data_IF_880243962215
#
_entry.id   IF_880243962215
#
_cell.length_a   1.000
_cell.length_b   1.000
_cell.length_c   1.000
_cell.angle_alpha   90.00
_cell.angle_beta   90.00
_cell.angle_gamma   90.00
#
_symmetry.space_group_name_H-M   'P 1'
#
loop_
_entity.id
_entity.type
_entity.pdbx_description
1 polymer ?
#
# COMPACT_ATOMS: atom_id res chain seq x y z
N UNK A 1 13.17 -29.18 3.06
CA UNK A 1 12.22 -29.09 2.19
C UNK A 1 12.06 -27.58 1.40
N UNK A 2 12.09 -26.99 0.51
CA UNK A 2 11.79 -25.43 0.18
C UNK A 2 10.42 -25.21 -0.64
N UNK A 3 9.94 -24.05 0.28
CA UNK A 3 8.47 -23.40 -0.45
C UNK A 3 9.17 -22.34 -1.03
N UNK A 4 8.31 -21.97 -1.84
CA UNK A 4 7.98 -20.37 -2.73
C UNK A 4 6.55 -20.08 -2.26
N UNK A 5 6.69 -19.04 -1.19
CA UNK A 5 5.64 -18.50 -0.71
C UNK A 5 4.92 -17.47 -1.43
N UNK A 6 3.90 -17.58 -2.46
CA UNK A 6 3.38 -16.61 -3.08
C UNK A 6 2.33 -15.79 -1.95
N UNK A 7 2.37 -14.25 -2.08
CA UNK A 7 1.42 -13.36 -1.35
C UNK A 7 1.14 -11.83 -2.25
N UNK A 8 -0.14 -11.65 -1.92
CA UNK A 8 0.01 -9.93 -2.86
C UNK A 8 0.21 -8.73 -1.35
N UNK A 9 0.08 -9.94 0.01
CA UNK A 9 0.30 -8.66 1.02
C UNK A 9 1.45 -9.28 2.10
N UNK A 10 2.17 -8.82 1.75
CA UNK A 10 3.44 -9.73 2.62
C UNK A 10 3.61 -8.63 4.27
N UNK A 11 3.34 -7.24 3.63
CA UNK A 11 3.34 -6.29 5.44
C UNK A 11 2.95 -5.26 4.77
N UNK A 12 1.82 -5.42 3.96
CA UNK A 12 1.28 -4.01 3.96
C UNK A 12 0.57 -3.76 5.36
N UNK A 13 0.46 -2.25 5.47
CA UNK A 13 -0.19 -1.79 6.73
C UNK A 13 -1.51 -1.79 6.84
N UNK A 14 -2.26 -2.24 8.15
CA UNK A 14 -3.22 -2.43 8.48
C UNK A 14 -4.16 -3.40 7.89
N UNK A 15 -3.27 -4.76 7.76
CA UNK A 15 -4.05 -5.66 7.06
C UNK A 15 -3.29 -7.34 8.14
N UNK A 16 -4.29 -8.00 8.52
CA UNK A 16 -4.36 -8.79 8.91
C UNK A 16 -3.57 -10.32 8.60
N UNK A 17 -4.00 -10.20 6.90
CA UNK A 17 -2.92 -11.15 6.19
C UNK A 17 -1.63 -10.96 6.46
N UNK A 18 -1.11 -9.80 6.04
CA UNK A 18 0.33 -9.55 5.95
C UNK A 18 0.62 -10.40 7.65
N UNK A 19 0.14 -9.99 9.05
CA UNK A 19 0.60 -10.66 10.29
C UNK A 19 0.60 -11.78 10.56
N UNK A 20 -0.61 -12.80 9.40
CA UNK A 20 -0.81 -13.79 9.38
C UNK A 20 0.66 -14.28 8.59
N UNK A 21 1.03 -13.68 7.48
CA UNK A 21 1.80 -14.15 6.35
C UNK A 21 3.63 -14.23 6.84
N UNK A 22 3.55 -13.25 7.93
CA UNK A 22 5.07 -12.91 8.57
C UNK A 22 5.37 -13.82 9.77
N UNK A 23 4.27 -14.18 10.24
CA UNK A 23 3.72 -15.27 11.07
C UNK A 23 4.22 -16.66 10.71
N UNK A 24 3.56 -17.09 9.76
CA UNK A 24 3.89 -18.28 9.43
C UNK A 24 5.13 -18.38 8.66
N UNK A 25 5.52 -17.63 7.55
CA UNK A 25 7.09 -17.64 7.17
C UNK A 25 8.04 -17.76 8.33
N UNK A 26 8.06 -17.44 9.60
CA UNK A 26 8.84 -17.53 10.61
C UNK A 26 8.93 -18.68 11.50
N UNK A 27 7.89 -19.11 11.53
CA UNK A 27 7.67 -20.00 11.80
C UNK A 27 7.98 -21.70 11.20
N UNK A 28 7.44 -20.97 9.88
CA UNK A 28 8.35 -22.46 8.72
C UNK A 28 9.73 -22.17 8.79
N UNK A 29 9.99 -21.66 9.21
CA UNK A 29 11.83 -21.09 9.19
C UNK A 29 12.09 -21.64 10.47
N UNK A 30 11.73 -21.39 11.55
CA UNK A 30 12.24 -22.06 12.97
C UNK A 30 12.15 -23.61 12.86
N UNK A 31 11.46 -24.14 11.83
CA UNK A 31 11.21 -25.45 11.98
C UNK A 31 11.96 -25.76 10.30
N UNK A 32 13.11 -25.42 10.14
CA UNK A 32 13.93 -25.90 9.30
C UNK A 32 13.77 -25.92 7.83
N UNK A 33 12.24 -25.03 7.42
CA UNK A 33 11.76 -25.10 5.90
C UNK A 33 12.29 -24.12 5.31
N UNK A 34 13.28 -24.09 4.10
CA UNK A 34 13.64 -23.17 3.67
C UNK A 34 12.57 -22.51 2.87
N UNK A 35 12.42 -21.06 2.89
CA UNK A 35 11.67 -20.35 2.84
C UNK A 35 11.84 -19.04 1.57
N UNK A 36 11.22 -19.02 0.64
CA UNK A 36 11.63 -18.06 -0.79
C UNK A 36 10.32 -17.34 -0.96
N UNK A 37 10.12 -15.97 -0.69
CA UNK A 37 9.34 -15.37 -0.99
C UNK A 37 8.85 -14.29 -2.34
N UNK A 38 7.86 -14.19 -2.85
CA UNK A 38 7.18 -13.72 -4.17
C UNK A 38 6.10 -12.75 -3.69
N UNK A 39 6.27 -11.46 -3.70
CA UNK A 39 5.51 -10.14 -3.57
C UNK A 39 4.94 -9.48 -4.03
N UNK A 40 4.40 -8.48 -4.15
CA UNK A 40 4.64 -6.99 -4.41
C UNK A 40 5.31 -6.24 -4.12
N UNK A 41 5.64 -5.10 -5.46
CA UNK A 41 6.27 -3.90 -5.00
C UNK A 41 5.10 -2.91 -4.67
N UNK A 42 4.95 -3.09 -3.35
CA UNK A 42 4.04 -1.96 -3.25
C UNK A 42 4.93 -0.62 -2.82
N UNK A 43 4.02 0.85 -3.21
CA UNK A 43 4.58 1.94 -2.88
C UNK A 43 4.87 1.94 -1.25
N UNK A 44 5.91 2.74 -0.73
CA UNK A 44 6.85 2.73 0.99
C UNK A 44 5.70 3.10 2.01
N UNK A 45 4.73 3.76 1.64
CA UNK A 45 3.66 4.79 2.08
C UNK A 45 2.72 3.91 2.86
N UNK A 46 2.62 2.34 2.29
CA UNK A 46 1.80 1.23 2.03
C UNK A 46 2.06 0.29 2.50
N UNK A 47 3.85 -0.08 2.97
CA UNK A 47 4.40 -0.87 3.75
C UNK A 47 4.55 -0.87 5.21
N UNK A 48 4.27 -1.50 6.22
CA UNK A 48 4.43 -1.85 7.73
C UNK A 48 5.83 -1.87 7.93
N UNK A 49 6.64 -1.04 8.44
CA UNK A 49 8.20 -0.80 8.69
C UNK A 49 8.29 -1.92 9.67
N UNK A 50 7.67 -2.17 10.83
CA UNK A 50 7.66 -3.32 11.70
C UNK A 50 7.65 -4.73 11.72
N UNK A 51 6.76 -5.12 10.52
CA UNK A 51 6.09 -6.11 10.05
C UNK A 51 7.56 -6.34 8.54
N UNK A 52 8.49 -5.39 8.01
CA UNK A 52 9.41 -5.88 7.20
C UNK A 52 10.30 -6.39 8.02
N UNK A 53 10.93 -5.63 9.47
CA UNK A 53 11.50 -5.88 10.31
C UNK A 53 11.54 -7.05 10.64
N UNK A 54 10.28 -7.65 10.81
CA UNK A 54 10.15 -8.94 11.55
C UNK A 54 10.28 -9.85 10.49
N UNK A 55 9.89 -10.07 9.22
CA UNK A 55 10.13 -11.06 7.87
C UNK A 55 11.72 -11.47 8.67
N UNK A 56 11.81 -12.96 8.63
CA UNK A 56 13.44 -13.43 8.96
C UNK A 56 14.45 -13.27 7.90
N UNK A 57 16.01 -12.55 8.63
CA UNK A 57 17.19 -12.05 7.22
C UNK A 57 17.06 -13.76 6.13
N UNK A 58 17.21 -14.95 6.86
CA UNK A 58 16.94 -15.65 5.90
C UNK A 58 16.11 -16.21 4.64
N UNK A 59 15.33 -15.11 4.74
CA UNK A 59 14.33 -15.40 3.61
C UNK A 59 14.83 -14.50 2.45
N UNK A 60 14.66 -14.76 1.10
CA UNK A 60 14.92 -14.26 -0.20
C UNK A 60 13.31 -13.71 -0.48
N UNK A 61 13.17 -12.57 -0.49
CA UNK A 61 11.99 -11.66 -0.20
C UNK A 61 12.55 -11.14 -2.47
N UNK A 62 11.32 -11.44 -3.29
CA UNK A 62 11.26 -10.80 -4.81
C UNK A 62 10.15 -10.04 -4.74
N UNK A 63 10.51 -8.84 -5.32
CA UNK A 63 9.62 -7.87 -5.52
C UNK A 63 9.18 -7.50 -6.77
N UNK A 64 7.58 -8.04 -6.78
CA UNK A 64 7.70 -7.68 -8.50
C UNK A 64 6.58 -6.69 -8.71
N UNK A 65 6.30 -5.75 -9.37
CA UNK A 65 5.14 -4.87 -10.11
C UNK A 65 4.24 -5.57 -10.57
N UNK A 66 3.39 -4.95 -10.62
CA UNK A 66 2.13 -5.61 -10.96
C UNK A 66 1.38 -4.35 -12.11
N UNK A 67 1.32 -4.37 -13.21
CA UNK A 67 0.92 -3.34 -14.22
C UNK A 67 -0.68 -2.84 -13.83
N UNK A 68 -1.31 -3.42 -13.54
CA UNK A 68 -2.93 -3.21 -13.38
C UNK A 68 -3.15 -2.70 -11.97
N UNK A 69 -2.27 -3.11 -10.99
CA UNK A 69 -2.18 -2.55 -9.40
C UNK A 69 -1.44 -1.17 -9.57
N UNK A 70 -0.62 -0.94 -10.62
CA UNK A 70 0.18 0.44 -10.84
C UNK A 70 -0.67 1.23 -11.58
N UNK A 71 -1.51 0.81 -12.54
CA UNK A 71 -2.68 2.04 -12.34
C UNK A 71 -3.56 1.92 -12.20
N UNK A 72 -3.93 1.06 -11.08
CA UNK A 72 -5.24 1.39 -9.54
C UNK A 72 -4.66 2.84 -9.11
N UNK A 73 -3.39 2.61 -8.67
CA UNK A 73 -2.79 3.38 -7.68
C UNK A 73 -2.58 4.81 -8.55
N UNK A 74 -2.01 4.85 -9.56
CA UNK A 74 -1.78 6.05 -10.18
C UNK A 74 -3.19 7.18 -10.22
N UNK A 75 -4.17 6.28 -10.75
CA UNK A 75 -5.61 6.37 -11.03
C UNK A 75 -6.16 6.91 -9.75
N UNK A 76 -5.88 6.45 -8.33
CA UNK A 76 -6.57 6.84 -7.27
C UNK A 76 -5.39 8.10 -6.52
N UNK A 77 -4.67 8.07 -6.60
CA UNK A 77 -3.24 9.32 -6.22
C UNK A 77 -3.64 10.33 -7.06
N UNK A 78 -3.80 10.24 -8.23
CA UNK A 78 -4.23 11.38 -9.18
C UNK A 78 -5.47 11.96 -8.54
N UNK A 79 -6.92 11.66 -8.49
CA UNK A 79 -7.97 11.44 -7.84
C UNK A 79 -7.68 12.06 -6.41
N UNK A 80 -6.39 11.57 -5.70
CA UNK A 80 -6.23 12.43 -4.19
C UNK A 80 -5.88 13.93 -4.34
N UNK A 81 -4.70 14.30 -5.71
CA UNK A 81 -4.26 15.24 -5.83
C UNK A 81 -5.29 16.46 -6.77
N UNK A 82 -6.17 15.98 -7.21
CA UNK A 82 -7.29 16.65 -8.21
C UNK A 82 -8.67 17.04 -6.80
N UNK A 83 -8.44 16.61 -5.08
CA UNK A 83 -8.91 17.10 -4.47
C UNK A 83 -7.91 18.09 -3.13
N UNK A 84 -7.11 18.63 -4.00
CA UNK A 84 -7.06 19.85 -3.31
C UNK A 84 -7.73 21.07 -4.14
N UNK A 85 -9.02 20.93 -3.48
CA UNK A 85 -9.87 22.01 -4.00
C UNK A 85 -9.51 23.47 -4.03
N UNK A 86 -9.23 23.75 -5.17
CA UNK A 86 -8.87 24.93 -5.20
C UNK A 86 -9.51 26.05 -4.90
N UNK A 87 -10.27 26.46 -3.72
CA UNK A 87 -11.12 26.64 -3.00
C UNK A 87 -11.57 28.31 -3.92
N UNK A 88 -10.46 29.05 -4.64
CA UNK A 88 -10.39 30.06 -5.18
C UNK A 88 -11.35 30.39 -5.91
N UNK A 89 -11.89 29.29 -6.89
CA UNK A 89 -12.93 29.33 -7.78
C UNK A 89 -14.53 29.40 -7.00
N UNK A 90 -14.88 28.33 -6.37
CA UNK A 90 -16.09 28.15 -5.41
C UNK A 90 -16.37 29.63 -4.73
N UNK A 91 -15.25 29.72 -3.95
CA UNK A 91 -15.35 31.19 -3.05
C UNK A 91 -15.57 32.50 -4.14
N UNK A 92 -15.00 32.79 -5.31
CA UNK A 92 -14.78 34.06 -6.12
C UNK A 92 -16.88 33.56 -6.46
N UNK A 93 -16.92 32.30 -6.88
CA UNK A 93 -18.52 32.49 -7.42
C UNK A 93 -19.83 32.80 -6.34
N UNK A 94 -19.17 31.99 -4.97
CA UNK A 94 -20.06 32.52 -3.71
C UNK A 94 -19.89 33.83 -3.28
N UNK A 95 -18.89 34.67 -3.21
CA UNK A 95 -18.87 36.57 -3.25
C UNK A 95 -19.60 36.75 -4.23
N UNK A 96 -19.77 36.32 -5.42
CA UNK A 96 -20.26 37.04 -6.61
C UNK A 96 -21.95 37.17 -6.23
N UNK A 97 -22.29 35.39 -6.13
CA UNK A 97 -23.78 35.04 -6.08
C UNK A 97 -23.94 36.19 -4.45
N UNK A 98 -23.36 36.29 -3.40
CA UNK A 98 -23.54 37.23 -2.32
C UNK A 98 -24.23 38.58 -2.63
N UNK A 99 -23.31 38.91 -3.98
CA UNK A 99 -23.21 39.92 -3.52
C UNK A 99 -24.21 40.62 -3.96
N UNK A 100 -24.78 39.76 -5.12
CA UNK A 100 -25.87 40.28 -6.31
C UNK A 100 -27.07 39.91 -5.15
N UNK A 101 -27.50 39.43 -4.34
CA UNK A 101 -28.41 38.98 -3.41
C UNK A 101 -28.62 39.76 -2.47
N UNK A 102 -27.23 40.89 -2.22
CA UNK A 102 -27.77 41.92 -0.80
C UNK A 102 -28.31 43.43 -1.85
N UNK A 103 -28.45 43.26 -3.29
CA UNK A 103 -28.57 44.30 -3.95
C UNK A 103 -30.26 44.32 -4.17
#
# INVERSE_FOLDING_TARGET
MKILYITSTLTRKANSASIRNVSLINGLIKNGVEVDVLTLNWPINVIDDFLEDSVSDKVKIYRDELFILNKYFNNKLKKGMYLEKNNSFYDKVKRTIKSIIKD
#
